data_IF_064215065169
#
_entry.id   IF_064215065169
#
_cell.length_a   1.000
_cell.length_b   1.000
_cell.length_c   1.000
_cell.angle_alpha   90.00
_cell.angle_beta   90.00
_cell.angle_gamma   90.00
#
_symmetry.space_group_name_H-M   'P 1'
#
loop_
_entity.id
_entity.type
_entity.pdbx_description
1 polymer ?
#
# COMPACT_ATOMS: atom_id res chain seq x y z
N UNK A 1 -3.89 -3.01 -13.34
CA UNK A 1 -4.16 -4.08 -12.34
C UNK A 1 -3.67 -2.99 -10.86
N UNK A 2 -4.88 -2.52 -10.78
CA UNK A 2 -4.32 -2.18 -8.97
C UNK A 2 -3.87 -3.09 -8.45
N UNK A 3 -2.34 -2.66 -7.98
CA UNK A 3 -1.89 -3.91 -6.58
C UNK A 3 -2.83 -3.70 -5.56
N UNK A 4 -3.65 -4.56 -5.12
CA UNK A 4 -4.52 -5.10 -4.37
C UNK A 4 -3.35 -5.36 -3.30
N UNK A 5 -2.25 -4.63 -2.69
CA UNK A 5 -1.03 -4.75 -1.96
C UNK A 5 -2.18 -5.24 -0.59
N UNK A 6 -1.49 -6.47 -0.23
CA UNK A 6 -1.80 -7.05 0.56
C UNK A 6 -1.63 -6.46 2.35
N UNK A 7 -2.57 -6.08 3.11
CA UNK A 7 -2.60 -5.28 4.26
C UNK A 7 -1.28 -5.07 4.83
N UNK A 8 -0.65 -4.08 5.35
CA UNK A 8 1.01 -3.99 5.80
C UNK A 8 0.14 -4.73 7.53
N UNK A 9 -0.96 -4.24 8.02
CA UNK A 9 -1.27 -5.04 9.54
C UNK A 9 -1.62 -6.01 9.47
N UNK A 10 -0.98 -6.99 10.19
CA UNK A 10 -1.03 -8.41 10.70
C UNK A 10 -2.10 -8.67 11.68
N UNK A 11 -2.95 -9.50 12.27
CA UNK A 11 -3.70 -9.92 13.04
C UNK A 11 -2.97 -10.48 14.29
N UNK A 12 -2.72 -10.13 15.31
CA UNK A 12 -1.99 -10.61 16.45
C UNK A 12 -3.11 -11.10 17.26
N UNK A 13 -3.27 -12.13 18.15
CA UNK A 13 -3.68 -12.85 19.22
C UNK A 13 -5.26 -12.29 19.77
N UNK A 14 -4.75 -11.19 20.25
CA UNK A 14 -5.88 -9.99 20.85
C UNK A 14 -7.04 -9.70 19.66
N UNK A 15 -6.15 -10.02 18.10
CA UNK A 15 -7.21 -9.17 17.21
C UNK A 15 -8.11 -10.62 16.79
N UNK A 16 -7.53 -11.52 17.05
CA UNK A 16 -8.33 -13.05 16.48
C UNK A 16 -8.94 -13.56 17.80
N UNK A 17 -9.23 -12.74 18.79
CA UNK A 17 -10.48 -13.15 20.07
C UNK A 17 -11.02 -11.80 19.41
N UNK A 18 -10.78 -10.71 19.22
CA UNK A 18 -11.68 -9.68 18.64
C UNK A 18 -12.07 -9.55 17.82
N UNK A 19 -12.44 -10.23 16.98
CA UNK A 19 -12.69 -10.89 15.37
C UNK A 19 -13.47 -12.42 15.73
N UNK A 20 -13.19 -13.25 16.82
CA UNK A 20 -13.71 -14.37 16.61
C UNK A 20 -15.56 -13.81 17.55
N UNK A 21 -14.88 -13.02 18.48
CA UNK A 21 -16.12 -12.62 18.48
C UNK A 21 -17.16 -11.65 17.84
N UNK A 22 -16.90 -10.59 17.07
CA UNK A 22 -17.40 -9.91 16.23
C UNK A 22 -18.29 -11.03 15.19
N UNK A 23 -17.42 -11.84 14.57
CA UNK A 23 -17.78 -12.84 13.29
C UNK A 23 -19.14 -13.56 14.34
N UNK A 24 -19.69 -13.90 15.09
CA UNK A 24 -21.24 -14.09 16.33
C UNK A 24 -22.11 -13.06 16.08
N UNK A 25 -21.88 -11.84 15.45
CA UNK A 25 -22.55 -10.84 15.53
C UNK A 25 -22.87 -10.45 14.53
N UNK A 26 -21.95 -10.41 13.26
CA UNK A 26 -21.38 -9.80 11.75
C UNK A 26 -20.68 -10.78 11.28
N UNK A 27 -20.85 -11.06 10.01
CA UNK A 27 -19.61 -11.83 9.05
C UNK A 27 -18.81 -10.74 8.50
N UNK A 28 -17.98 -10.87 9.30
CA UNK A 28 -16.01 -10.38 9.48
C UNK A 28 -15.42 -11.55 8.89
N UNK A 29 -14.75 -11.01 7.92
CA UNK A 29 -13.09 -11.52 7.55
C UNK A 29 -11.84 -11.15 7.91
N UNK A 30 -10.96 -12.14 8.63
CA UNK A 30 -9.71 -11.58 8.76
C UNK A 30 -9.00 -10.68 7.74
N UNK A 31 -8.96 -11.13 6.47
CA UNK A 31 -8.56 -9.61 5.51
C UNK A 31 -9.00 -8.84 5.41
N UNK A 32 -10.53 -8.58 5.81
CA UNK A 32 -11.03 -7.05 6.16
C UNK A 32 -11.06 -6.43 7.15
N UNK A 33 -10.57 -7.51 7.88
CA UNK A 33 -10.36 -6.48 9.61
C UNK A 33 -9.06 -5.97 9.03
N UNK A 34 -7.79 -6.58 8.46
CA UNK A 34 -6.45 -6.45 8.47
C UNK A 34 -6.50 -5.33 7.66
N UNK A 35 -7.30 -5.01 6.56
CA UNK A 35 -7.54 -3.63 5.12
C UNK A 35 -8.42 -2.60 6.38
N UNK A 36 -8.97 -2.64 6.93
CA UNK A 36 -9.68 -2.18 7.90
C UNK A 36 -8.61 -1.29 8.55
N UNK A 37 -8.30 -1.85 9.44
CA UNK A 37 -6.62 -1.31 10.57
C UNK A 37 -5.47 -0.66 9.34
N UNK A 38 -5.56 -1.28 8.47
CA UNK A 38 -4.21 -0.69 7.75
C UNK A 38 -4.64 0.84 7.32
N UNK A 39 -6.16 0.87 7.06
CA UNK A 39 -6.55 2.14 6.60
C UNK A 39 -6.57 2.91 7.29
N UNK A 40 -7.04 2.54 8.42
CA UNK A 40 -7.08 3.72 10.31
C UNK A 40 -5.30 3.92 10.49
N UNK A 41 -4.56 3.02 10.49
CA UNK A 41 -2.99 3.64 10.64
C UNK A 41 -2.64 4.53 9.84
N UNK A 42 -3.04 4.34 8.35
CA UNK A 42 -2.18 5.39 7.63
C UNK A 42 -3.20 6.22 7.78
N UNK A 43 -4.18 6.53 7.61
CA UNK A 43 -4.85 7.79 7.48
C UNK A 43 -4.49 8.38 9.08
N UNK A 44 -3.71 8.10 9.82
CA UNK A 44 -4.18 8.68 11.57
C UNK A 44 -3.26 9.75 11.79
N UNK A 45 -2.27 10.11 10.61
CA UNK A 45 -1.30 11.12 10.42
C UNK A 45 -1.94 12.41 9.75
N UNK A 46 -3.18 12.09 8.62
CA UNK A 46 -4.24 13.30 8.77
C UNK A 46 -5.45 13.02 9.14
N UNK A 47 -5.68 14.79 9.38
CA UNK A 47 -7.23 14.80 10.28
C UNK A 47 -8.41 14.47 9.74
N UNK A 48 -8.57 13.41 8.97
CA UNK A 48 -9.39 13.31 8.03
C UNK A 48 -9.75 12.10 7.76
N UNK A 49 -10.50 11.69 9.18
CA UNK A 49 -11.04 10.39 8.97
C UNK A 49 -12.09 10.07 9.00
N UNK A 50 -13.38 10.84 9.03
CA UNK A 50 -14.72 10.81 9.11
C UNK A 50 -15.74 10.36 7.72
N UNK A 51 -15.28 10.10 6.83
CA UNK A 51 -15.72 9.93 5.40
C UNK A 51 -15.55 9.19 4.21
N UNK A 52 -14.21 8.38 4.81
CA UNK A 52 -14.12 8.26 2.99
C UNK A 52 -13.62 6.78 2.20
N UNK A 53 -14.36 5.64 3.08
CA UNK A 53 -13.94 4.63 2.11
C UNK A 53 -14.85 2.95 2.94
N UNK A 54 -15.46 2.98 3.60
CA UNK A 54 -16.03 1.94 3.65
C UNK A 54 -17.69 1.89 3.20
N UNK A 55 -18.29 1.08 2.40
CA UNK A 55 -19.20 0.62 1.70
C UNK A 55 -19.88 -0.66 2.41
N UNK A 56 -19.53 -0.40 4.04
CA UNK A 56 -19.57 -1.93 4.73
C UNK A 56 -20.84 -0.80 5.91
N UNK A 57 -20.96 -1.77 6.89
CA UNK A 57 -22.08 -1.66 7.65
C UNK A 57 -21.91 -0.84 9.15
N UNK A 58 -22.25 0.85 9.18
CA UNK A 58 -21.69 1.86 9.67
C UNK A 58 -21.68 0.92 11.25
N UNK A 59 -22.22 0.21 11.69
CA UNK A 59 -22.37 -0.47 12.94
C UNK A 59 -20.84 -0.91 13.53
N UNK A 60 -20.53 -2.29 11.90
CA UNK A 60 -19.58 -2.63 11.67
C UNK A 60 -17.82 -1.41 11.96
N UNK A 61 -18.02 -0.89 11.55
CA UNK A 61 -17.03 0.60 11.24
C UNK A 61 -17.07 1.25 12.56
N UNK A 62 -17.77 1.54 13.65
CA UNK A 62 -17.85 1.82 14.87
C UNK A 62 -17.42 1.10 15.94
N UNK A 63 -17.36 -0.62 15.46
CA UNK A 63 -16.83 -1.06 16.40
C UNK A 63 -15.46 -1.23 16.77
N UNK A 64 -14.72 -1.34 14.93
CA UNK A 64 -13.92 -1.97 14.93
C UNK A 64 -12.86 -0.40 15.03
N UNK A 65 -13.45 0.84 14.95
CA UNK A 65 -12.92 1.76 15.01
C UNK A 65 -12.74 1.88 16.77
N UNK A 66 -13.49 1.61 17.76
CA UNK A 66 -13.68 2.02 18.94
C UNK A 66 -12.62 1.02 19.53
N UNK A 67 -12.26 -0.28 18.74
CA UNK A 67 -11.06 -1.13 19.26
C UNK A 67 -10.05 -0.68 19.17
N UNK A 68 -9.47 -0.17 17.88
CA UNK A 68 -8.43 0.62 17.05
C UNK A 68 -8.13 1.59 17.96
N UNK A 69 -9.06 2.15 18.86
CA UNK A 69 -8.41 3.92 19.00
C UNK A 69 -8.20 3.55 20.48
N UNK A 70 -8.79 2.45 20.86
CA UNK A 70 -8.60 2.10 22.06
C UNK A 70 -6.95 1.20 22.23
N UNK A 71 -6.26 0.07 21.47
CA UNK A 71 -5.38 -0.76 21.11
C UNK A 71 -4.13 0.42 21.20
N UNK A 72 -4.79 1.38 20.22
CA UNK A 72 -3.66 2.36 19.73
C UNK A 72 -3.05 3.36 21.01
N UNK A 73 -3.91 3.66 21.88
CA UNK A 73 -3.63 4.48 23.13
C UNK A 73 -2.74 3.69 24.15
N UNK A 74 -2.71 2.62 24.04
CA UNK A 74 -2.04 1.39 24.87
C UNK A 74 -0.52 1.21 24.21
N UNK A 75 -0.74 1.66 23.31
CA UNK A 75 0.83 1.67 22.30
C UNK A 75 1.67 2.60 22.39
N UNK A 76 2.95 2.77 23.37
CA UNK A 76 3.79 3.94 23.67
C UNK A 76 4.46 4.48 22.41
N UNK A 77 3.97 3.94 21.27
CA UNK A 77 5.09 4.81 20.03
C UNK A 77 3.94 5.73 18.95
N UNK A 78 2.89 5.23 19.18
CA UNK A 78 1.59 6.19 18.38
C UNK A 78 1.31 5.65 17.74
N UNK A 79 1.59 4.15 17.05
CA UNK A 79 1.65 3.09 16.09
C UNK A 79 1.18 2.07 16.61
N UNK A 80 0.66 1.00 15.94
CA UNK A 80 0.15 -0.62 15.97
C UNK A 80 1.38 -1.36 15.36
N UNK A 81 1.78 -0.72 14.28
CA UNK A 81 2.90 -1.73 13.57
C UNK A 81 4.24 -1.06 14.11
N UNK A 82 4.82 -2.02 14.76
CA UNK A 82 6.33 -1.76 14.87
C UNK A 82 7.29 -1.28 13.84
N UNK A 83 7.73 0.16 14.39
CA UNK A 83 8.35 0.59 13.31
C UNK A 83 10.16 0.39 13.97
N UNK A 84 11.28 0.48 13.17
CA UNK A 84 12.46 0.31 13.64
C UNK A 84 12.63 2.03 13.46
N UNK A 85 13.19 2.33 15.01
CA UNK A 85 14.11 3.91 15.59
C UNK A 85 15.12 4.31 14.54
N UNK A 86 14.23 5.43 14.00
CA UNK A 86 15.61 6.59 13.02
C UNK A 86 16.14 7.65 13.56
N UNK A 87 17.03 7.95 13.39
CA UNK A 87 17.53 8.99 13.97
C UNK A 87 16.86 10.15 13.71
N UNK A 88 16.69 11.17 14.72
CA UNK A 88 15.91 12.55 14.19
C UNK A 88 16.95 13.32 13.55
N UNK A 89 15.50 14.25 12.66
CA UNK A 89 16.64 15.08 11.61
C UNK A 89 17.18 16.32 12.56
N UNK A 90 17.04 16.60 13.88
CA UNK A 90 17.76 17.20 14.01
C UNK A 90 19.56 17.80 14.42
N UNK A 91 20.14 16.56 13.86
CA UNK A 91 21.78 16.79 13.72
C UNK A 91 22.28 16.08 14.85
N UNK A 92 22.04 15.77 16.00
CA UNK A 92 21.95 15.18 17.33
C UNK A 92 22.50 13.73 17.42
N UNK A 93 23.48 13.16 17.49
CA UNK A 93 24.35 11.64 17.63
C UNK A 93 23.75 11.18 18.72
N UNK A 94 22.83 10.66 18.43
CA UNK A 94 22.24 9.37 19.16
C UNK A 94 23.51 8.77 19.95
N UNK A 95 23.36 8.22 20.39
CA UNK A 95 24.21 6.93 21.30
C UNK A 95 22.92 5.69 21.92
N UNK A 96 21.88 6.04 21.12
CA UNK A 96 21.00 5.02 21.49
C UNK A 96 21.32 3.88 20.89
N UNK A 97 21.28 2.47 21.08
CA UNK A 97 21.62 1.14 20.31
C UNK A 97 20.18 0.75 19.58
N UNK A 98 19.26 1.19 19.98
CA UNK A 98 17.91 1.13 18.80
C UNK A 98 18.01 1.68 17.76
N UNK A 99 18.62 2.69 17.64
CA UNK A 99 18.45 3.77 16.38
C UNK A 99 19.46 3.05 15.05
N UNK A 100 18.61 2.50 13.93
CA UNK A 100 19.55 1.66 13.16
C UNK A 100 18.98 2.70 11.86
N UNK A 101 19.84 2.09 10.87
CA UNK A 101 19.84 2.43 9.03
C UNK A 101 20.28 4.02 9.09
N UNK A 102 21.63 4.65 9.54
CA UNK A 102 21.37 5.92 9.95
C UNK A 102 21.70 6.68 8.46
N UNK A 103 21.14 7.73 7.99
CA UNK A 103 21.72 8.07 7.10
C UNK A 103 23.03 9.11 7.11
N UNK A 104 24.17 8.06 6.47
CA UNK A 104 25.56 8.81 6.68
C UNK A 104 24.97 9.50 5.45
N UNK A 105 24.51 10.68 4.83
CA UNK A 105 25.31 10.95 3.47
C UNK A 105 26.65 10.83 3.04
N UNK A 106 27.13 9.85 2.33
CA UNK A 106 28.14 10.23 1.48
C UNK A 106 28.49 11.66 0.64
N UNK A 107 29.27 12.62 1.32
CA UNK A 107 28.98 13.67 0.76
C UNK A 107 29.02 13.75 -0.70
N UNK A 108 28.19 14.27 -0.84
CA UNK A 108 28.45 14.27 -2.74
C UNK A 108 29.51 15.18 -3.11
N UNK A 109 30.35 14.08 -3.90
CA UNK A 109 31.52 14.53 -3.77
C UNK A 109 31.28 15.56 -5.28
N UNK A 110 31.02 16.90 -5.19
CA UNK A 110 30.67 17.63 -6.21
C UNK A 110 32.63 17.64 -7.36
N UNK A 111 32.07 17.17 -8.46
CA UNK A 111 33.54 17.56 -9.29
C UNK A 111 33.71 19.20 -10.30
N UNK A 112 34.78 19.54 -9.25
CA UNK A 112 35.34 20.67 -9.73
C UNK A 112 35.63 21.17 -11.72
N UNK A 113 34.63 20.93 -12.15
CA UNK A 113 34.21 21.06 -13.64
C UNK A 113 32.67 20.75 -14.20
N UNK A 114 32.39 21.95 -15.07
CA UNK A 114 30.55 21.48 -14.94
C UNK A 114 30.60 21.44 -16.35
N UNK A 115 30.56 20.39 -17.18
CA UNK A 115 30.45 20.26 -18.84
C UNK A 115 29.72 18.86 -18.88
N UNK A 116 29.08 18.34 -17.59
CA UNK A 116 28.28 16.90 -17.54
C UNK A 116 26.75 17.24 -17.72
N UNK A 117 26.03 18.53 -17.55
CA UNK A 117 24.84 18.36 -17.51
C UNK A 117 23.69 18.54 -18.41
N UNK A 118 24.36 19.04 -19.75
CA UNK A 118 23.31 18.99 -21.35
C UNK A 118 23.58 17.33 -21.69
N UNK A 119 24.73 16.61 -21.45
CA UNK A 119 24.73 15.51 -21.73
C UNK A 119 23.99 14.15 -20.99
N UNK A 120 24.08 14.73 -19.75
CA UNK A 120 23.32 13.22 -18.85
C UNK A 120 21.65 14.20 -18.92
N UNK A 121 21.13 15.21 -19.18
CA UNK A 121 19.99 15.63 -19.58
C UNK A 121 19.11 15.14 -20.54
N UNK A 122 20.35 15.17 -21.99
CA UNK A 122 19.57 14.32 -22.95
C UNK A 122 19.26 13.33 -22.59
N UNK A 123 20.47 12.02 -22.23
CA UNK A 123 19.70 11.11 -21.36
C UNK A 123 18.37 10.25 -20.57
N UNK A 124 18.57 11.51 -19.84
CA UNK A 124 17.04 11.63 -18.95
C UNK A 124 16.14 11.80 -19.70
N UNK A 125 15.90 12.58 -21.16
CA UNK A 125 14.93 12.84 -22.03
C UNK A 125 14.99 11.75 -22.70
N UNK A 126 15.85 10.89 -23.13
CA UNK A 126 16.16 9.47 -23.91
C UNK A 126 15.82 8.62 -22.83
N UNK A 127 15.70 8.49 -21.87
CA UNK A 127 15.17 7.55 -20.87
C UNK A 127 13.67 7.64 -20.57
N UNK A 128 12.84 9.04 -20.61
CA UNK A 128 11.63 9.29 -20.62
C UNK A 128 11.25 8.50 -22.01
N UNK A 129 11.58 9.09 -22.61
CA UNK A 129 11.11 8.51 -24.14
C UNK A 129 11.40 7.00 -24.18
N UNK A 130 11.97 6.68 -23.79
CA UNK A 130 12.00 4.80 -23.90
C UNK A 130 11.09 4.00 -22.66
N UNK A 131 10.61 4.62 -22.04
CA UNK A 131 9.84 4.43 -20.91
C UNK A 131 8.29 4.68 -21.08
N UNK A 132 7.87 5.65 -21.84
CA UNK A 132 6.72 5.77 -22.47
C UNK A 132 6.24 5.06 -23.75
N UNK A 133 7.43 4.87 -24.15
CA UNK A 133 7.41 3.79 -25.72
C UNK A 133 7.19 2.37 -24.87
N UNK A 134 8.17 1.75 -23.86
CA UNK A 134 7.96 0.62 -22.98
C UNK A 134 6.20 0.62 -22.41
N UNK A 135 5.32 2.07 -21.97
CA UNK A 135 3.98 1.72 -21.58
C UNK A 135 3.30 1.92 -22.56
N UNK A 136 3.25 2.27 -23.98
CA UNK A 136 2.36 2.01 -25.16
C UNK A 136 2.87 0.36 -25.42
N UNK A 137 3.61 -0.30 -25.47
CA UNK A 137 3.96 -1.71 -25.80
C UNK A 137 3.25 -2.85 -24.62
N UNK A 138 3.38 -2.57 -23.29
CA UNK A 138 2.80 -2.89 -22.06
C UNK A 138 1.09 -2.78 -22.51
N UNK A 139 0.54 -1.65 -22.86
CA UNK A 139 -0.88 -1.11 -23.00
C UNK A 139 -1.07 -2.25 -24.66
N UNK A 140 -0.70 -1.98 -25.00
CA UNK A 140 -0.98 -3.00 -26.50
C UNK A 140 -0.95 -4.48 -26.20
N UNK A 141 -0.21 -4.97 -25.76
CA UNK A 141 0.27 -6.42 -24.99
C UNK A 141 -1.29 -6.94 -24.58
N UNK A 142 -1.77 -5.60 -23.55
CA UNK A 142 -2.92 -5.75 -21.81
C UNK A 142 -4.14 -6.24 -22.83
N UNK A 143 -3.94 -5.32 -23.87
CA UNK A 143 -5.68 -5.55 -24.90
C UNK A 143 -5.66 -6.37 -25.51
N UNK A 144 -4.02 -7.27 -26.20
CA UNK A 144 -4.39 -8.29 -26.79
C UNK A 144 -4.34 -9.33 -26.12
N UNK A 145 -4.16 -9.14 -24.81
CA UNK A 145 -4.58 -10.54 -23.77
C UNK A 145 -6.15 -10.54 -23.20
N UNK A 146 -6.68 -9.66 -23.10
CA UNK A 146 -8.43 -9.34 -22.87
C UNK A 146 -8.96 -9.83 -23.97
N UNK A 147 -8.94 -9.12 -25.09
CA UNK A 147 -9.34 -9.99 -26.41
C UNK A 147 -9.57 -11.38 -26.73
N UNK A 148 -8.82 -12.31 -26.44
CA UNK A 148 -8.95 -13.79 -26.83
C UNK A 148 -9.68 -14.37 -26.05
N UNK A 149 -9.27 -13.99 -24.39
CA UNK A 149 -10.85 -14.31 -23.49
C UNK A 149 -11.96 -14.33 -24.04
N UNK A 150 -12.23 -13.05 -24.35
CA UNK A 150 -13.91 -12.50 -25.04
C UNK A 150 -14.19 -13.08 -26.02
N UNK A 151 -12.81 -13.26 -27.01
CA UNK A 151 -13.05 -14.00 -28.16
C UNK A 151 -13.45 -15.25 -27.72
N UNK A 152 -12.72 -16.41 -27.05
CA UNK A 152 -13.03 -17.88 -26.23
C UNK A 152 -14.48 -17.99 -25.97
N UNK A 153 -14.78 -16.83 -24.79
CA UNK A 153 -16.04 -16.93 -24.00
C UNK A 153 -17.32 -16.35 -24.95
N UNK A 154 -16.85 -16.25 -25.87
CA UNK A 154 -17.44 -15.64 -27.03
C UNK A 154 -18.31 -17.05 -28.23
N UNK A 155 -17.25 -17.77 -28.50
CA UNK A 155 -17.10 -18.87 -29.07
C UNK A 155 -17.67 -20.07 -28.69
N UNK A 156 -17.54 -19.97 -27.24
CA UNK A 156 -17.87 -21.35 -26.21
C UNK A 156 -19.13 -20.67 -25.99
N UNK A 157 -19.72 -19.70 -25.94
CA UNK A 157 -21.29 -19.60 -25.66
C UNK A 157 -22.18 -19.48 -27.15
N UNK A 158 -21.18 -19.48 -27.96
CA UNK A 158 -21.72 -19.54 -29.30
C UNK A 158 -22.07 -21.29 -29.43
N UNK A 159 -21.23 -21.80 -29.57
CA UNK A 159 -21.36 -23.26 -29.54
C UNK A 159 -22.05 -24.19 -29.10
N UNK A 160 -22.20 -23.83 -27.30
CA UNK A 160 -23.29 -23.88 -26.40
C UNK A 160 -24.27 -23.74 -27.01
N UNK A 161 -24.55 -22.42 -27.18
CA UNK A 161 -26.35 -22.58 -27.81
C UNK A 161 -26.53 -22.76 -29.16
N UNK A 162 -25.57 -23.59 -29.93
CA UNK A 162 -26.31 -23.78 -30.94
C UNK A 162 -26.33 -25.39 -30.69
N UNK A 163 -26.25 -25.99 -29.67
CA UNK A 163 -26.31 -27.30 -28.99
C UNK A 163 -27.36 -27.75 -28.37
N UNK A 164 -28.89 -26.39 -28.14
CA UNK A 164 -29.83 -26.24 -27.58
C UNK A 164 -30.86 -26.20 -28.81
#
# INVERSE_FOLDING_TARGET
VLDTEQPDYDLDSEDETFVNKLKKKMEITALQFEEMIDRLEKGSGQQVFANCCLKEDDELIKEVFDYWSRKRKTCKGGSLIPNVKQEKRDGSSTSDPYVAFRRRTEKMQTRKNRKNDEASYEKMLKLRRDLSRAVTILEMIKRRGEEPLLHVVFWMAYVVNLHV
#
